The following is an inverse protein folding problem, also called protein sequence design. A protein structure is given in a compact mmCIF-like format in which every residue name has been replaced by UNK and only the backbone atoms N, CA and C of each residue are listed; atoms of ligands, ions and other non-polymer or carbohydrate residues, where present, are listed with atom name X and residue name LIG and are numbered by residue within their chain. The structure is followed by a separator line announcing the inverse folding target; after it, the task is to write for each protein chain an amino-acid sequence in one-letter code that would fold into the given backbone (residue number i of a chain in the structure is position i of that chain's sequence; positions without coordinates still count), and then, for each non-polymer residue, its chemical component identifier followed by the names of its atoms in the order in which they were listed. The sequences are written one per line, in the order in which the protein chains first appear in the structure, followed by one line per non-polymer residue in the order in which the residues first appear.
data_IF_468153349633
#
_entry.id   IF_468153349633
#
_cell.length_a   1.000
_cell.length_b   1.000
_cell.length_c   1.000
_cell.angle_alpha   90.00
_cell.angle_beta   90.00
_cell.angle_gamma   90.00
#
_symmetry.space_group_name_H-M   'P 1'
#
loop_
_entity.id
_entity.type
_entity.pdbx_description
1 polymer ?
#
# COMPACT_ATOMS: atom_id res chain seq x y z
N UNK A 1 -5.45 -0.47 -9.63
CA UNK A 1 -4.44 0.14 -10.61
C UNK A 1 -3.49 0.25 -9.13
N UNK A 2 -2.44 0.29 -9.22
CA UNK A 2 -1.55 0.97 -8.00
C UNK A 2 -0.76 2.62 -8.58
N UNK A 3 -1.80 3.45 -8.01
CA UNK A 3 -1.16 4.77 -8.40
C UNK A 3 0.33 5.32 -7.50
N UNK A 4 0.07 5.34 -6.44
CA UNK A 4 1.44 5.61 -5.46
C UNK A 4 2.16 4.39 -4.24
N UNK A 5 3.19 4.62 -3.86
CA UNK A 5 3.68 3.33 -3.56
C UNK A 5 4.36 4.47 -2.00
N UNK A 6 4.54 4.49 -0.73
CA UNK A 6 5.03 4.73 0.28
C UNK A 6 5.93 3.99 1.14
N UNK A 7 7.26 3.62 1.01
CA UNK A 7 8.35 3.27 1.36
C UNK A 7 8.52 3.65 2.71
N UNK A 8 7.49 3.04 3.78
CA UNK A 8 7.65 3.19 5.71
C UNK A 8 8.78 2.28 6.51
N UNK A 9 9.28 2.12 5.95
CA UNK A 9 10.31 0.55 6.34
C UNK A 9 11.53 1.21 6.36
N UNK A 10 11.83 0.56 7.73
CA UNK A 10 13.26 1.46 8.62
C UNK A 10 14.36 0.31 8.35
N UNK A 11 13.88 -0.87 7.95
CA UNK A 11 14.86 -1.49 7.10
C UNK A 11 15.07 -2.52 5.89
N UNK A 12 14.66 -1.15 4.75
CA UNK A 12 14.45 -1.28 3.58
C UNK A 12 15.22 -2.63 2.37
N UNK A 13 16.59 -2.48 3.23
CA UNK A 13 16.84 -3.98 2.25
C UNK A 13 16.31 -5.37 2.87
N UNK A 14 15.47 -5.28 3.96
CA UNK A 14 14.35 -6.30 4.12
C UNK A 14 13.33 -6.38 3.57
N UNK A 15 13.56 -6.62 2.00
CA UNK A 15 12.39 -6.97 1.44
C UNK A 15 11.88 -8.40 1.08
N UNK A 16 12.07 -9.59 1.90
CA UNK A 16 11.46 -10.62 1.50
C UNK A 16 10.08 -11.10 2.08
N UNK A 17 10.32 -10.15 3.39
CA UNK A 17 9.07 -10.34 4.16
C UNK A 17 8.62 -9.03 4.62
N UNK A 18 7.41 -8.53 4.71
CA UNK A 18 7.08 -7.01 5.08
C UNK A 18 5.55 -7.35 5.53
N UNK A 19 5.14 -6.43 6.04
CA UNK A 19 4.13 -5.71 5.86
C UNK A 19 3.40 -5.04 4.82
N UNK A 20 2.52 -5.34 4.37
CA UNK A 20 1.98 -4.36 3.31
C UNK A 20 0.82 -4.00 3.20
N UNK A 21 0.15 -2.33 3.03
CA UNK A 21 -1.75 -2.18 3.35
C UNK A 21 -1.51 -1.04 1.94
N UNK A 22 -2.74 -1.64 1.67
CA UNK A 22 -3.37 -0.43 0.24
C UNK A 22 -4.20 0.49 1.33
N UNK A 23 -4.74 1.43 0.84
CA UNK A 23 -6.07 2.75 0.94
C UNK A 23 -5.95 3.10 -0.60
N UNK A 24 -7.50 3.96 -0.37
CA UNK A 24 -7.70 4.32 -1.66
C UNK A 24 -6.72 5.53 -1.63
N UNK A 25 -6.47 5.91 -3.00
CA UNK A 25 -5.50 6.68 -3.41
C UNK A 25 -6.21 8.15 -3.22
N UNK A 26 -7.44 7.92 -3.33
CA UNK A 26 -8.12 9.39 -3.02
C UNK A 26 -8.28 9.71 -1.53
N UNK A 27 -7.88 9.29 -0.30
CA UNK A 27 -7.05 9.63 1.00
C UNK A 27 -5.61 10.64 0.51
N UNK A 28 -5.30 10.56 -0.47
CA UNK A 28 -3.71 11.45 -0.94
C UNK A 28 -4.59 12.61 -1.10
N UNK A 29 -5.33 13.38 -1.47
CA UNK A 29 -6.35 14.47 -1.87
C UNK A 29 -5.87 15.30 -0.48
N UNK A 30 -5.95 14.91 0.71
CA UNK A 30 -6.18 15.59 2.15
C UNK A 30 -4.48 16.31 1.92
N UNK A 31 -3.43 15.88 1.33
CA UNK A 31 -2.56 16.81 0.86
C UNK A 31 -2.36 17.77 0.12
N UNK A 32 -1.48 19.03 0.82
CA UNK A 32 -1.99 20.53 0.03
C UNK A 32 -1.24 20.17 -1.36
N UNK A 33 -0.51 19.48 -2.14
CA UNK A 33 0.18 19.53 -3.01
C UNK A 33 -0.03 18.03 -3.68
N UNK A 34 -1.15 17.15 -3.12
CA UNK A 34 -1.38 16.48 -4.00
C UNK A 34 -1.99 16.04 -5.30
N UNK A 35 -1.68 15.42 -6.27
CA UNK A 35 -2.28 14.91 -7.51
C UNK A 35 -3.81 14.52 -7.39
N UNK A 36 -4.91 15.04 -7.64
CA UNK A 36 -6.38 15.02 -7.23
C UNK A 36 -6.83 14.21 -7.88
N UNK A 37 -7.68 12.81 -7.55
CA UNK A 37 -8.35 11.81 -7.74
C UNK A 37 -9.92 12.13 -7.28
N UNK A 38 -10.44 12.58 -8.90
CA UNK A 38 -12.13 12.94 -8.78
C UNK A 38 -12.70 11.79 -7.76
N UNK A 39 -13.70 12.01 -6.70
CA UNK A 39 -14.33 10.81 -6.38
C UNK A 39 -15.47 10.00 -7.68
N UNK A 40 -15.74 8.74 -7.48
CA UNK A 40 -16.04 7.65 -8.27
C UNK A 40 -15.92 7.58 -9.16
N UNK A 41 -14.41 7.50 -9.42
CA UNK A 41 -13.60 7.12 -10.55
C UNK A 41 -13.47 5.97 -10.77
N UNK A 42 -13.19 5.13 -9.58
CA UNK A 42 -13.19 3.62 -9.88
C UNK A 42 -13.84 3.05 -8.32
N UNK A 43 -13.56 1.55 -8.63
CA UNK A 43 -14.24 0.92 -6.47
C UNK A 43 -13.31 1.51 -5.82
N UNK A 44 -13.97 1.33 -4.85
CA UNK A 44 -13.25 2.56 -3.88
C UNK A 44 -12.44 1.07 -2.64
N UNK A 45 -11.65 1.04 -2.52
CA UNK A 45 -10.81 0.32 -1.27
C UNK A 45 -10.69 1.03 -0.76
N UNK A 46 -11.68 0.96 0.64
CA UNK A 46 -11.07 1.83 2.27
C UNK A 46 -9.69 1.18 2.74
N UNK A 47 -9.47 -0.10 2.80
CA UNK A 47 -8.00 -0.54 3.67
C UNK A 47 -8.61 -1.82 3.02
N UNK A 48 -6.92 -2.65 2.61
CA UNK A 48 -6.66 -3.81 2.69
C UNK A 48 -5.23 -4.21 3.06
N UNK A 49 -4.41 -5.31 3.87
CA UNK A 49 -3.28 -5.95 4.13
C UNK A 49 -2.87 -6.66 3.79
N UNK A 50 -1.82 -7.46 3.43
CA UNK A 50 -0.61 -8.49 3.33
C UNK A 50 0.38 -8.38 4.29
N UNK A 51 0.76 -9.61 5.13
CA UNK A 51 1.98 -9.51 5.53
C UNK A 51 2.55 -11.14 4.92
N UNK A 52 3.87 -11.10 5.22
CA UNK A 52 4.78 -12.05 5.34
C UNK A 52 5.08 -12.10 3.80
N UNK A 53 4.65 -11.16 3.05
CA UNK A 53 5.02 -11.09 1.28
C UNK A 53 6.11 -10.57 1.08
N UNK A 54 6.72 -10.47 0.43
CA UNK A 54 7.94 -9.90 -0.49
C UNK A 54 7.47 -8.36 -1.01
N UNK A 55 8.42 -7.81 -1.20
CA UNK A 55 7.71 -6.01 -1.45
C UNK A 55 7.56 -6.58 -3.12
N UNK A 56 8.00 -7.45 -4.11
CA UNK A 56 7.50 -7.98 -5.00
C UNK A 56 6.09 -8.24 -4.96
N UNK A 57 5.70 -9.36 -4.42
CA UNK A 57 4.22 -9.86 -4.37
C UNK A 57 3.53 -8.48 -3.57
N UNK A 58 4.27 -7.97 -2.77
CA UNK A 58 2.98 -6.49 -2.63
C UNK A 58 2.69 -5.92 -3.82
N UNK A 59 3.61 -5.05 -4.08
CA UNK A 59 3.38 -4.18 -5.84
C UNK A 59 2.58 -5.04 -6.69
N UNK A 60 2.85 -6.21 -7.07
CA UNK A 60 1.60 -7.45 -7.95
C UNK A 60 0.77 -7.66 -7.57
N UNK A 61 0.15 -7.37 -6.17
CA UNK A 61 -0.57 -7.68 -5.76
C UNK A 61 -1.62 -5.95 -5.76
N UNK A 62 -0.69 -4.93 -5.49
CA UNK A 62 -1.73 -4.33 -5.04
C UNK A 62 -1.98 -3.65 -6.53
N UNK A 63 -1.42 -3.68 -7.65
CA UNK A 63 -1.61 -3.40 -9.21
C UNK A 63 -2.82 -3.94 -9.75
N UNK A 64 -3.22 -5.18 -8.82
CA UNK A 64 -4.64 -6.01 -9.82
C UNK A 64 -5.78 -5.48 -8.82
N UNK A 65 -5.95 -4.86 -7.86
CA UNK A 65 -7.07 -4.36 -7.38
C UNK A 65 -7.33 -3.27 -8.22
N UNK A 66 -9.14 -3.39 -7.97
CA UNK A 66 -9.72 -2.66 -9.38
C UNK A 66 -10.00 -1.11 -8.62
N UNK A 67 -9.48 -1.00 -7.90
CA UNK A 67 -9.39 0.69 -7.34
C UNK A 67 -7.92 1.19 -7.60
N UNK A 68 -8.15 2.54 -7.48
CA UNK A 68 -7.33 3.58 -7.47
C UNK A 68 -6.57 2.89 -5.63
N UNK A 69 -5.13 2.66 -5.73
CA UNK A 69 -4.69 2.58 -3.99
C UNK A 69 -3.29 3.25 -4.49
N UNK A 70 -2.82 3.80 -3.00
CA UNK A 70 -1.63 3.77 -2.66
C UNK A 70 -1.27 2.80 -1.38
N UNK A 71 0.04 2.74 -1.94
CA UNK A 71 0.82 1.16 -1.83
C UNK A 71 1.61 1.85 -0.32
N UNK A 72 1.35 1.43 1.01
CA UNK A 72 2.43 1.50 2.28
C UNK A 72 3.18 0.33 2.34
N UNK A 73 4.59 0.17 2.74
CA UNK A 73 5.52 -0.41 3.06
C UNK A 73 5.59 -0.60 4.17
N UNK A 74 5.47 -1.06 5.39
CA UNK A 74 6.10 -1.40 6.88
C UNK A 74 7.28 -2.76 6.97
N UNK A 75 7.96 -2.70 7.98
CA UNK A 75 8.54 -3.39 8.29
C UNK A 75 7.42 -4.25 8.74
N UNK A 76 7.99 -6.13 8.53
CA UNK A 76 7.20 -6.81 9.63
C UNK A 76 7.96 -7.10 10.97
N UNK A 77 6.83 -6.62 11.70
CA UNK A 77 7.26 -6.72 13.20
C UNK A 77 6.91 -8.55 13.85
N UNK A 78 8.60 -9.11 14.07
CA UNK A 78 8.44 -10.31 14.60
C UNK A 78 7.78 -10.45 15.63
N UNK A 79 6.88 -10.06 15.96
CA UNK A 79 5.95 -9.97 17.73
C UNK A 79 5.23 -10.86 17.88
N UNK A 80 5.05 -12.11 16.92
CA UNK A 80 4.29 -12.87 16.77
C UNK A 80 4.34 -14.36 16.81
N UNK A 81 5.48 -15.06 17.36
CA UNK A 81 6.09 -16.00 17.42
C UNK A 81 6.35 -16.84 18.66
N UNK A 82 5.16 -16.56 19.46
CA UNK A 82 5.00 -17.63 20.69
C UNK A 82 4.53 -18.86 20.30
#
# INVERSE_FOLDING_TARGET
MLVNLIDLRERPYRWGSILAVVESAAKDNAAEDADRIENGVSVEIDYAEKEGVSVREAVLWADRLEGMVTLYLYDRDETEAE
#
